data_IF_756559035310
#
_entry.id   IF_756559035310
#
_cell.length_a   1.000
_cell.length_b   1.000
_cell.length_c   1.000
_cell.angle_alpha   90.00
_cell.angle_beta   90.00
_cell.angle_gamma   90.00
#
_symmetry.space_group_name_H-M   'P 1'
#
loop_
_entity.id
_entity.type
_entity.pdbx_description
1 polymer ?
#
# COMPACT_ATOMS: atom_id res chain seq x y z
N UNK A 1 -11.97 12.29 -8.11
CA UNK A 1 -12.72 12.17 -9.26
C UNK A 1 -12.40 11.04 -10.02
N UNK A 2 -12.50 9.71 -10.23
CA UNK A 2 -11.74 9.30 -11.51
C UNK A 2 -12.25 10.24 -13.12
N UNK A 3 -10.76 10.03 -13.28
CA UNK A 3 -10.67 10.42 -14.76
C UNK A 3 -11.35 9.26 -15.82
N UNK A 4 -12.13 9.71 -16.33
CA UNK A 4 -12.66 8.93 -17.83
C UNK A 4 -13.29 8.02 -17.43
N UNK A 5 -13.74 7.47 -16.33
CA UNK A 5 -14.23 6.45 -15.63
C UNK A 5 -13.69 5.13 -16.37
N UNK A 6 -12.47 4.81 -16.04
CA UNK A 6 -11.55 3.52 -15.89
C UNK A 6 -11.19 3.58 -17.65
N UNK A 7 -11.94 4.06 -18.81
CA UNK A 7 -11.69 4.15 -19.79
C UNK A 7 -10.81 4.19 -20.57
N UNK A 8 -9.55 2.95 -21.22
CA UNK A 8 -8.60 3.28 -21.91
C UNK A 8 -8.60 3.99 -23.29
N UNK A 9 -9.86 3.65 -23.82
CA UNK A 9 -9.89 4.69 -25.11
C UNK A 9 -10.26 6.14 -25.00
N UNK A 10 -10.79 6.45 -24.35
CA UNK A 10 -10.95 8.09 -23.92
C UNK A 10 -9.84 8.66 -23.34
N UNK A 11 -8.53 7.67 -22.41
CA UNK A 11 -7.54 8.02 -21.82
C UNK A 11 -6.46 8.25 -22.70
N UNK A 12 -6.73 7.48 -23.79
CA UNK A 12 -5.32 7.56 -24.95
C UNK A 12 -5.88 8.91 -25.95
N UNK A 13 -7.10 8.98 -26.20
CA UNK A 13 -7.82 10.05 -26.85
C UNK A 13 -6.90 11.40 -26.28
N UNK A 14 -7.63 11.37 -24.92
CA UNK A 14 -7.27 12.79 -24.37
C UNK A 14 -5.97 12.97 -24.24
N UNK A 15 -5.16 11.97 -24.20
CA UNK A 15 -3.55 12.33 -24.25
C UNK A 15 -2.60 12.67 -25.42
N UNK A 16 -3.46 12.31 -26.46
CA UNK A 16 -3.28 12.25 -28.17
C UNK A 16 -3.63 13.66 -28.26
N UNK A 17 -4.82 14.14 -27.58
CA UNK A 17 -5.22 15.85 -28.04
C UNK A 17 -4.57 16.82 -26.89
N UNK A 18 -4.25 16.44 -25.63
CA UNK A 18 -3.41 17.59 -24.83
C UNK A 18 -1.97 17.22 -24.78
N UNK A 19 -1.41 15.88 -24.99
CA UNK A 19 0.09 15.42 -25.16
C UNK A 19 0.75 15.15 -23.73
N UNK A 20 1.64 16.01 -23.21
CA UNK A 20 2.38 16.02 -21.78
C UNK A 20 1.75 17.05 -20.96
N UNK A 21 1.44 18.18 -21.62
CA UNK A 21 0.72 19.17 -20.30
C UNK A 21 -0.95 18.03 -19.69
N UNK A 22 -1.63 17.55 -20.57
CA UNK A 22 -2.69 16.64 -20.23
C UNK A 22 -2.50 15.49 -19.09
N UNK A 23 -1.12 15.08 -19.63
CA UNK A 23 -0.77 13.86 -18.73
C UNK A 23 -0.25 14.77 -16.80
N UNK A 24 0.57 15.91 -17.25
CA UNK A 24 0.96 16.38 -15.73
C UNK A 24 -0.63 16.92 -15.17
N UNK A 25 -1.49 17.01 -15.74
CA UNK A 25 -2.82 17.78 -15.35
C UNK A 25 -3.47 16.73 -14.50
N UNK A 26 -3.78 15.29 -15.09
CA UNK A 26 -4.09 14.07 -14.71
C UNK A 26 -3.44 13.29 -13.48
N UNK A 27 -1.98 13.95 -13.75
CA UNK A 27 -0.97 13.04 -12.45
C UNK A 27 -1.55 13.50 -11.50
N UNK A 28 -1.84 12.09 -10.49
CA UNK A 28 -2.06 12.89 -8.89
C UNK A 28 -0.41 13.12 -8.38
N UNK A 29 -1.24 14.30 -7.91
CA UNK A 29 0.03 14.96 -7.06
C UNK A 29 -0.26 14.39 -5.24
N UNK A 30 1.22 14.02 -5.46
CA UNK A 30 0.90 13.23 -3.79
C UNK A 30 0.87 14.83 -2.97
N UNK A 31 -0.13 14.03 -1.70
CA UNK A 31 -0.48 14.87 -0.56
C UNK A 31 0.14 14.32 0.64
N UNK A 32 0.75 15.71 1.16
CA UNK A 32 1.11 15.72 2.52
C UNK A 32 0.65 13.83 3.41
N UNK A 33 -0.44 14.00 3.41
CA UNK A 33 -1.32 12.81 3.98
C UNK A 33 -1.46 11.55 3.15
N UNK A 34 -1.24 11.48 2.31
CA UNK A 34 -1.12 10.23 1.73
C UNK A 34 0.85 9.66 1.82
N UNK A 35 1.52 10.61 1.77
CA UNK A 35 3.06 10.49 2.39
C UNK A 35 2.93 10.05 3.88
N UNK A 36 2.33 10.70 4.91
CA UNK A 36 1.88 9.87 6.74
C UNK A 36 1.65 8.81 6.42
N UNK A 37 0.22 8.55 5.52
CA UNK A 37 -0.51 6.84 5.38
C UNK A 37 0.90 6.20 4.76
N UNK A 38 1.03 6.17 3.63
CA UNK A 38 2.10 5.31 3.20
C UNK A 38 3.28 4.75 4.22
N UNK A 39 4.07 5.90 4.63
CA UNK A 39 5.01 5.99 5.60
C UNK A 39 4.39 5.35 6.95
N UNK A 40 3.32 5.42 7.46
CA UNK A 40 3.08 5.06 8.97
C UNK A 40 2.50 3.23 8.61
N UNK A 41 2.14 3.11 7.60
CA UNK A 41 1.88 1.66 6.94
C UNK A 41 2.79 1.14 6.84
N UNK A 42 3.78 1.78 5.95
CA UNK A 42 5.25 0.65 5.98
C UNK A 42 5.93 0.52 7.17
N UNK A 43 6.22 1.39 8.09
CA UNK A 43 7.01 1.66 9.33
C UNK A 43 6.38 0.04 10.08
N UNK A 44 4.71 0.52 9.81
CA UNK A 44 4.06 -0.85 10.90
C UNK A 44 4.55 -2.19 10.56
N UNK A 45 4.24 -2.39 9.11
CA UNK A 45 4.55 -3.66 8.48
C UNK A 45 6.12 -4.19 8.69
N UNK A 46 6.97 -3.49 8.89
CA UNK A 46 8.67 -3.77 8.33
C UNK A 46 8.79 -3.98 10.35
N UNK A 47 7.81 -3.21 11.06
CA UNK A 47 7.85 -3.66 12.83
C UNK A 47 7.27 -5.24 12.77
N UNK A 48 6.10 -4.92 12.14
CA UNK A 48 5.52 -6.53 12.25
C UNK A 48 6.50 -8.12 11.44
N UNK A 49 7.15 -7.34 10.39
CA UNK A 49 8.00 -8.63 9.82
C UNK A 49 9.69 -9.05 10.54
N UNK A 50 9.52 -7.71 11.27
CA UNK A 50 11.14 -8.11 12.48
C UNK A 50 10.48 -8.25 13.36
N UNK A 51 9.36 -7.94 14.10
CA UNK A 51 9.18 -8.93 15.53
C UNK A 51 8.68 -9.64 15.64
N UNK A 52 7.54 -10.24 14.94
CA UNK A 52 6.62 -11.62 14.89
C UNK A 52 7.48 -12.61 14.44
N UNK A 53 7.57 -13.72 15.46
CA UNK A 53 7.72 -14.94 15.47
C UNK A 53 7.89 -15.48 14.20
N UNK A 54 8.78 -16.08 13.79
CA UNK A 54 8.59 -16.71 12.06
C UNK A 54 9.81 -18.02 11.86
N UNK A 55 9.61 -19.07 10.75
CA UNK A 55 10.82 -19.97 10.93
C UNK A 55 11.64 -19.63 10.31
N UNK A 56 13.02 -19.64 10.39
CA UNK A 56 13.80 -19.27 9.32
C UNK A 56 14.13 -20.24 8.74
N UNK A 57 14.57 -19.36 6.94
CA UNK A 57 14.15 -19.79 6.14
C UNK A 57 15.22 -19.94 5.37
N UNK A 58 16.47 -20.64 4.70
CA UNK A 58 17.38 -20.30 3.54
C UNK A 58 17.15 -20.60 2.05
N UNK A 59 17.81 -19.05 1.42
CA UNK A 59 17.42 -19.14 0.15
C UNK A 59 18.45 -20.44 -0.59
N UNK A 60 18.34 -20.26 -1.80
CA UNK A 60 19.45 -21.28 -2.77
C UNK A 60 20.77 -20.10 -2.76
N UNK A 61 21.51 -20.73 -2.75
CA UNK A 61 23.13 -20.64 -3.03
C UNK A 61 23.41 -19.68 -4.12
N UNK A 62 23.77 -18.51 -3.96
CA UNK A 62 24.51 -17.73 -5.04
C UNK A 62 25.55 -17.85 -5.74
N UNK A 63 25.29 -17.25 -6.97
CA UNK A 63 26.60 -17.96 -7.46
C UNK A 63 28.08 -17.31 -6.92
N UNK A 64 27.96 -16.34 -5.99
CA UNK A 64 29.23 -15.96 -5.40
C UNK A 64 29.34 -16.61 -4.07
N UNK A 65 28.41 -18.00 -3.60
CA UNK A 65 28.46 -18.59 -2.84
C UNK A 65 27.52 -17.72 -1.53
N UNK A 66 26.80 -16.54 -1.55
CA UNK A 66 25.98 -16.30 -0.32
C UNK A 66 24.88 -16.71 -0.72
N UNK A 67 24.27 -16.50 0.29
CA UNK A 67 23.45 -17.64 1.10
C UNK A 67 22.26 -16.79 1.78
N UNK A 68 21.24 -16.20 1.09
CA UNK A 68 20.11 -15.85 2.11
C UNK A 68 19.48 -16.06 3.09
N UNK A 69 19.17 -15.27 4.18
CA UNK A 69 18.29 -15.87 5.00
C UNK A 69 17.02 -15.22 5.52
N UNK A 70 15.83 -15.70 5.15
CA UNK A 70 14.72 -15.24 5.97
C UNK A 70 14.12 -15.56 6.82
N UNK A 71 13.10 -14.52 7.38
CA UNK A 71 11.84 -15.04 8.45
C UNK A 71 10.45 -15.14 7.86
N UNK A 72 10.30 -16.73 8.04
CA UNK A 72 9.08 -16.89 7.61
C UNK A 72 7.52 -16.61 8.50
N UNK A 73 7.47 -15.30 8.23
CA UNK A 73 6.49 -14.83 9.08
C UNK A 73 5.11 -14.46 8.32
N UNK A 74 5.22 -14.10 7.24
CA UNK A 74 4.52 -13.37 5.93
C UNK A 74 2.71 -13.51 6.51
N UNK A 75 2.30 -15.15 6.68
CA UNK A 75 0.85 -15.13 7.22
C UNK A 75 0.72 -14.50 7.90
N UNK A 76 1.37 -14.75 9.05
CA UNK A 76 0.94 -13.87 10.64
C UNK A 76 0.72 -12.62 10.49
N UNK A 77 2.03 -12.16 9.30
CA UNK A 77 1.65 -10.24 9.26
C UNK A 77 0.42 -10.20 9.03
N UNK A 78 0.56 -10.62 7.57
CA UNK A 78 -1.02 -11.02 7.11
C UNK A 78 -2.01 -10.75 7.49
N UNK A 79 -2.01 -11.53 8.55
CA UNK A 79 -3.35 -12.21 9.52
C UNK A 79 -3.56 -10.63 10.38
N UNK A 80 -2.33 -10.34 11.47
CA UNK A 80 -2.11 -8.60 11.94
C UNK A 80 -2.50 -7.22 11.42
N UNK A 81 -1.96 -7.42 10.49
CA UNK A 81 -2.50 -5.86 9.40
C UNK A 81 -4.08 -6.11 9.14
N UNK A 82 -4.17 -7.47 8.71
CA UNK A 82 -6.09 -7.36 8.34
C UNK A 82 -6.80 -7.24 9.51
N UNK A 83 -6.46 -7.70 10.71
CA UNK A 83 -7.32 -7.45 11.67
C UNK A 83 -7.18 -6.42 12.12
N UNK A 84 -6.17 -5.59 12.37
CA UNK A 84 -5.78 -3.98 12.49
C UNK A 84 -6.27 -2.96 11.48
N UNK A 85 -6.67 -3.70 10.28
CA UNK A 85 -7.48 -2.61 8.90
C UNK A 85 -9.00 -2.27 9.23
N UNK A 86 -9.49 -3.65 9.50
CA UNK A 86 -10.77 -4.08 10.12
C UNK A 86 -11.11 -3.33 11.11
N UNK A 87 -10.24 -3.35 12.35
CA UNK A 87 -10.84 -3.01 13.34
C UNK A 87 -10.75 -1.34 13.47
N UNK A 88 -9.53 -0.70 12.59
CA UNK A 88 -9.62 0.84 12.77
C UNK A 88 -10.84 1.37 11.64
N UNK A 89 -11.05 0.59 10.72
CA UNK A 89 -12.44 0.97 9.81
C UNK A 89 -13.54 1.21 10.55
N UNK A 90 -14.11 -0.17 11.35
CA UNK A 90 -15.19 -0.12 12.53
C UNK A 90 -15.08 0.71 13.57
N UNK A 91 -13.95 0.93 14.00
CA UNK A 91 -14.02 1.98 14.84
C UNK A 91 -14.16 3.50 14.39
N UNK A 92 -13.89 3.84 13.30
CA UNK A 92 -13.61 5.05 12.76
C UNK A 92 -15.10 5.04 11.72
N UNK A 93 -16.04 4.44 11.52
CA UNK A 93 -17.37 3.50 10.95
C UNK A 93 -18.24 4.37 12.16
N UNK A 94 -18.26 4.26 13.69
CA UNK A 94 -18.74 4.37 14.62
C UNK A 94 -18.78 6.13 14.92
N UNK A 95 -17.25 6.27 15.38
CA UNK A 95 -17.11 7.99 15.33
C UNK A 95 -17.63 8.65 14.62
N UNK A 96 -17.70 8.32 12.69
CA UNK A 96 -18.66 9.18 12.05
C UNK A 96 -20.02 9.12 11.80
N UNK A 97 -20.61 8.11 12.83
CA UNK A 97 -22.25 8.16 12.95
C UNK A 97 -22.44 8.90 13.97
N UNK A 98 -21.64 8.90 14.48
CA UNK A 98 -21.71 10.14 16.44
C UNK A 98 -21.69 11.56 16.01
N UNK A 99 -21.00 11.91 15.13
CA UNK A 99 -20.81 13.24 14.66
C UNK A 99 -21.80 13.72 14.35
N UNK A 100 -22.50 13.22 13.36
CA UNK A 100 -24.21 13.24 12.97
C UNK A 100 -25.41 13.56 14.03
N UNK A 101 -25.52 13.25 15.75
CA UNK A 101 -26.37 13.23 16.26
C UNK A 101 -26.31 14.44 17.27
#
# INVERSE_FOLDING_TARGET
MVHVDGSVVQTWNYLKQHGLQGFIDIWPRPTAIAWKIIFVYGAFEAVLQLLLLGKRVEGPISPTGNRPVYKANGMAVYFVTLVSSISLWWQLRFISTKGYS
#
